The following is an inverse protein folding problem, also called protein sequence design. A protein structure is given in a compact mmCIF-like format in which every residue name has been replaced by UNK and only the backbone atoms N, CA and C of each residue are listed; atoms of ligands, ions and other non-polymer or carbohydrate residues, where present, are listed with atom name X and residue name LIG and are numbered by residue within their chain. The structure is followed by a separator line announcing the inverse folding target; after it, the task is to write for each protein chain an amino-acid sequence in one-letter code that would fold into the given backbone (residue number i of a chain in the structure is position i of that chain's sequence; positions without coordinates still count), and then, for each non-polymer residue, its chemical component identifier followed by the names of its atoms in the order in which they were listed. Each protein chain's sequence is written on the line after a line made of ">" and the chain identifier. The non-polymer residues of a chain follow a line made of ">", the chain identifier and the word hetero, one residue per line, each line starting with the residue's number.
data_IF_957237236753
#
_entry.id   IF_957237236753
#
_cell.length_a   1.000
_cell.length_b   1.000
_cell.length_c   1.000
_cell.angle_alpha   90.00
_cell.angle_beta   90.00
_cell.angle_gamma   90.00
#
_symmetry.space_group_name_H-M   'P 1'
#
loop_
_entity.id
_entity.type
_entity.pdbx_description
1 polymer ?
#
# COMPACT_ATOMS: atom_id res chain seq x y z
N UNK A 1 0.41 -58.50 24.78
CA UNK A 1 0.24 -57.23 24.03
C UNK A 1 0.32 -55.78 24.69
N UNK A 2 1.94 -55.58 24.59
CA UNK A 2 2.23 -54.22 23.72
C UNK A 2 1.15 -53.38 23.65
N UNK A 3 2.30 -52.29 23.57
CA UNK A 3 1.81 -50.89 23.05
C UNK A 3 1.84 -50.07 24.36
N UNK A 4 2.45 -49.52 24.94
CA UNK A 4 3.11 -47.89 24.85
C UNK A 4 2.04 -46.70 24.82
N UNK A 5 1.99 -46.20 26.03
CA UNK A 5 2.95 -44.77 26.40
C UNK A 5 3.14 -44.21 25.02
N UNK A 6 2.30 -42.91 25.01
CA UNK A 6 2.90 -41.83 24.52
C UNK A 6 1.57 -40.67 24.38
N UNK A 7 2.00 -39.75 24.84
CA UNK A 7 1.02 -38.31 24.28
C UNK A 7 1.55 -37.52 25.67
N UNK A 8 2.84 -37.31 26.68
CA UNK A 8 2.85 -36.33 27.19
C UNK A 8 3.70 -35.37 25.90
N UNK A 9 3.35 -34.41 26.15
CA UNK A 9 4.04 -33.48 25.55
C UNK A 9 4.45 -33.36 24.03
N UNK A 10 3.43 -32.47 22.86
CA UNK A 10 3.03 -32.52 21.81
C UNK A 10 2.35 -31.30 21.24
N UNK A 11 2.21 -30.12 22.09
CA UNK A 11 1.63 -28.81 21.72
C UNK A 11 2.12 -27.42 22.52
N UNK A 12 3.56 -27.87 23.02
CA UNK A 12 4.62 -27.16 23.18
C UNK A 12 5.56 -26.81 21.87
N UNK A 13 4.67 -26.79 20.50
CA UNK A 13 5.00 -26.61 19.12
C UNK A 13 5.15 -25.26 18.37
N UNK A 14 5.99 -24.60 18.59
CA UNK A 14 6.46 -23.75 18.02
C UNK A 14 5.41 -22.27 17.56
N UNK A 15 5.29 -21.51 18.41
CA UNK A 15 6.03 -20.33 18.00
C UNK A 15 6.23 -19.59 16.48
N UNK A 16 4.86 -19.75 15.86
CA UNK A 16 4.95 -18.77 15.14
C UNK A 16 3.30 -17.94 15.30
N UNK A 17 3.81 -16.90 16.50
CA UNK A 17 3.30 -15.64 16.99
C UNK A 17 4.23 -14.98 15.59
N UNK A 18 3.23 -14.12 14.63
CA UNK A 18 2.99 -13.75 13.79
C UNK A 18 3.77 -12.32 14.13
N UNK A 19 5.00 -12.38 15.04
CA UNK A 19 6.14 -11.54 14.44
C UNK A 19 6.43 -11.62 12.95
N UNK A 20 5.86 -10.69 12.41
CA UNK A 20 5.81 -10.51 11.20
C UNK A 20 7.51 -9.88 10.64
N UNK A 21 8.21 -10.86 10.42
CA UNK A 21 9.97 -10.67 10.38
C UNK A 21 9.97 -9.35 9.59
N UNK A 22 10.64 -8.30 10.97
CA UNK A 22 10.92 -6.85 9.86
C UNK A 22 11.76 -7.34 8.77
N UNK A 23 11.46 -6.75 7.92
CA UNK A 23 12.39 -6.72 6.71
C UNK A 23 13.14 -6.01 6.79
N UNK A 24 14.67 -5.92 7.13
CA UNK A 24 15.54 -4.91 7.01
C UNK A 24 16.35 -4.49 5.87
N UNK A 25 16.10 -3.61 5.37
CA UNK A 25 17.06 -3.67 4.13
C UNK A 25 17.55 -2.51 3.87
N UNK A 26 18.76 -2.43 3.29
CA UNK A 26 20.25 -1.45 2.87
C UNK A 26 19.01 -0.34 1.12
N UNK A 27 19.38 1.03 1.41
CA UNK A 27 19.01 2.13 0.99
C UNK A 27 18.55 1.57 -0.80
N UNK A 28 20.21 0.75 -1.28
CA UNK A 28 20.12 0.35 -2.84
C UNK A 28 18.92 -0.79 -3.20
N UNK A 29 18.78 -1.20 -2.05
CA UNK A 29 17.41 -2.20 -2.43
C UNK A 29 16.15 -1.91 -2.07
N UNK A 30 15.98 -1.25 -1.36
CA UNK A 30 14.55 -0.62 -0.40
C UNK A 30 13.33 0.09 -1.39
N UNK A 31 13.88 0.78 -2.15
CA UNK A 31 12.94 1.13 -2.61
C UNK A 31 12.45 0.51 -3.86
N UNK A 32 13.06 -0.62 -4.52
CA UNK A 32 12.56 -1.89 -5.55
C UNK A 32 11.64 -3.18 -4.94
N UNK A 33 12.32 -3.34 -3.81
CA UNK A 33 11.35 -4.23 -2.99
C UNK A 33 10.18 -3.57 -2.82
N UNK A 34 10.40 -2.33 -2.22
CA UNK A 34 9.12 -1.85 -1.46
C UNK A 34 8.10 -1.73 -2.76
N UNK A 35 8.43 -1.07 -3.74
CA UNK A 35 7.36 -1.08 -4.91
C UNK A 35 6.76 -2.15 -5.69
N UNK A 36 7.83 -3.29 -5.31
CA UNK A 36 7.32 -4.48 -5.70
C UNK A 36 6.27 -5.49 -4.96
N UNK A 37 6.38 -5.20 -3.79
CA UNK A 37 5.64 -6.16 -2.55
C UNK A 37 4.30 -5.07 -1.82
N UNK A 38 4.63 -3.78 -1.92
CA UNK A 38 3.21 -2.86 -1.55
C UNK A 38 2.74 -2.21 -2.53
N UNK A 39 2.15 -2.60 -3.40
CA UNK A 39 1.57 -2.35 -4.82
C UNK A 39 0.42 -3.27 -4.67
N UNK A 40 -0.67 -2.79 -4.80
CA UNK A 40 -1.78 -3.65 -5.10
C UNK A 40 -2.42 -3.22 -6.45
N UNK A 41 -3.19 -4.07 -6.98
CA UNK A 41 -3.44 -3.71 -8.23
C UNK A 41 -5.08 -4.52 -9.08
N UNK A 42 -5.38 -3.49 -10.10
CA UNK A 42 -7.32 -3.59 -10.09
C UNK A 42 -6.94 -3.57 -11.64
N UNK A 43 -8.02 -4.15 -12.31
CA UNK A 43 -8.15 -3.87 -13.83
C UNK A 43 -9.74 -3.92 -13.87
N UNK A 44 -10.31 -2.71 -14.73
CA UNK A 44 -11.83 -2.12 -14.69
C UNK A 44 -11.13 -1.48 -16.40
N UNK A 45 -12.33 -1.78 -17.32
CA UNK A 45 -12.77 -0.76 -18.37
C UNK A 45 -11.16 -0.81 -19.53
N UNK A 46 -10.94 -1.64 -19.43
CA UNK A 46 -9.27 -1.75 -20.19
C UNK A 46 -8.28 -1.21 -19.48
N UNK A 47 -8.25 -0.54 -18.62
CA UNK A 47 -7.61 0.34 -17.45
C UNK A 47 -7.10 -0.72 -16.52
N UNK A 48 -5.49 -0.73 -16.13
CA UNK A 48 -5.30 -1.36 -15.16
C UNK A 48 -4.61 0.00 -13.56
N UNK A 49 -5.27 -0.22 -12.67
CA UNK A 49 -4.90 0.86 -11.54
C UNK A 49 -4.06 0.04 -10.89
N UNK A 50 -3.01 0.98 -9.72
CA UNK A 50 -2.38 0.42 -8.74
C UNK A 50 -2.40 1.50 -7.69
N UNK A 51 -2.48 0.69 -6.37
CA UNK A 51 -2.78 1.50 -5.47
C UNK A 51 -1.39 0.95 -4.01
N UNK A 52 -0.40 1.92 -3.99
CA UNK A 52 0.83 1.59 -2.89
C UNK A 52 0.59 2.51 -1.92
N UNK A 53 0.60 2.02 -0.57
CA UNK A 53 0.96 3.01 0.99
C UNK A 53 1.99 2.83 0.68
N UNK A 54 2.81 4.24 1.34
CA UNK A 54 3.45 4.80 1.33
C UNK A 54 4.19 4.75 3.34
N UNK A 55 5.43 4.39 3.40
CA UNK A 55 5.84 4.53 4.53
C UNK A 55 6.91 5.51 4.60
N UNK A 56 6.80 5.96 6.14
CA UNK A 56 7.75 7.08 6.53
C UNK A 56 9.33 6.72 5.88
N UNK A 57 9.55 5.65 5.64
CA UNK A 57 11.09 4.75 5.55
C UNK A 57 11.21 4.93 3.84
N UNK A 58 10.23 4.88 3.14
CA UNK A 58 9.90 4.96 1.48
C UNK A 58 10.21 6.78 1.36
N UNK A 59 9.49 7.14 2.14
CA UNK A 59 9.16 8.96 1.59
C UNK A 59 10.56 9.16 1.78
N UNK A 60 11.42 8.82 2.94
CA UNK A 60 12.47 9.40 3.58
C UNK A 60 13.49 9.03 2.56
N UNK A 61 13.23 8.03 1.66
CA UNK A 61 14.46 7.80 0.80
C UNK A 61 14.16 8.50 -0.52
N UNK A 62 12.84 8.30 -0.57
CA UNK A 62 12.32 9.27 -1.82
C UNK A 62 12.31 10.49 -2.43
N UNK A 63 12.11 11.34 -1.02
CA UNK A 63 11.90 12.34 -0.88
C UNK A 63 12.36 13.53 0.26
N UNK A 64 13.51 12.66 0.87
CA UNK A 64 14.19 13.25 1.91
C UNK A 64 13.47 13.61 3.48
N UNK A 65 12.28 13.70 3.17
CA UNK A 65 11.33 13.77 4.25
C UNK A 65 10.09 12.92 4.28
N UNK A 66 9.61 12.48 5.34
CA UNK A 66 8.12 11.60 5.90
C UNK A 66 7.33 12.93 6.01
N UNK A 67 5.94 13.01 5.95
CA UNK A 67 4.45 13.36 6.43
C UNK A 67 4.89 13.21 8.04
N UNK A 68 4.73 14.58 8.82
CA UNK A 68 5.25 14.97 9.90
C UNK A 68 3.56 13.70 10.94
N UNK A 69 2.19 13.47 10.26
CA UNK A 69 1.21 12.67 10.89
C UNK A 69 0.58 12.39 9.48
N UNK A 70 -0.11 10.95 9.16
CA UNK A 70 -0.60 10.92 8.72
C UNK A 70 -0.44 9.93 7.12
N UNK A 71 -0.78 9.65 6.11
CA UNK A 71 -0.42 8.56 5.09
C UNK A 71 -0.81 9.42 3.54
N UNK A 72 0.81 8.82 2.77
CA UNK A 72 0.28 8.90 1.84
C UNK A 72 0.31 7.87 0.86
N UNK A 73 -0.74 7.71 0.01
CA UNK A 73 -1.15 6.34 -1.09
C UNK A 73 -0.43 6.93 -2.91
N UNK A 74 0.09 6.59 -3.13
CA UNK A 74 0.12 6.09 -5.12
C UNK A 74 -0.98 5.94 -5.22
N UNK A 75 -1.71 6.00 -5.70
CA UNK A 75 -2.81 6.09 -6.64
C UNK A 75 -2.23 6.18 -8.63
N UNK A 76 -2.50 5.26 -9.36
CA UNK A 76 -2.11 5.29 -11.17
C UNK A 76 -2.46 4.72 -11.60
N UNK A 77 -2.91 5.04 -12.82
CA UNK A 77 -3.67 4.02 -14.00
C UNK A 77 -2.56 3.48 -14.84
N UNK A 78 -2.46 2.67 -15.72
CA UNK A 78 -2.29 2.69 -17.49
C UNK A 78 -3.28 1.69 -18.16
N UNK A 79 -3.32 1.99 -19.39
CA UNK A 79 -2.36 3.25 -20.25
C UNK A 79 -2.89 4.68 -19.87
N UNK A 80 -2.00 5.39 -19.95
CA UNK A 80 -2.79 7.00 -19.60
C UNK A 80 -4.11 6.95 -20.20
N UNK A 81 -4.72 7.74 -19.71
CA UNK A 81 -5.41 8.26 -20.31
C UNK A 81 -6.70 9.47 -20.04
N UNK A 82 -5.40 9.61 -19.18
CA UNK A 82 -6.10 11.35 -18.34
C UNK A 82 -7.12 11.56 -17.56
N UNK A 83 -7.59 10.72 -16.71
CA UNK A 83 -8.43 9.87 -15.92
C UNK A 83 -8.06 11.22 -15.03
N UNK A 84 -9.30 11.54 -14.37
CA UNK A 84 -9.65 12.36 -13.15
C UNK A 84 -10.73 11.50 -12.32
N UNK A 85 -10.41 12.04 -10.87
CA UNK A 85 -11.68 11.57 -10.03
C UNK A 85 -12.37 12.74 -9.46
N UNK A 86 -13.47 11.88 -8.25
CA UNK A 86 -13.93 13.53 -7.21
C UNK A 86 -13.39 13.73 -6.41
N UNK A 87 -13.17 12.20 -5.44
CA UNK A 87 -12.42 12.01 -4.03
C UNK A 87 -12.39 10.53 -3.86
N UNK A 88 -11.37 10.70 -2.98
CA UNK A 88 -11.02 9.06 -2.29
C UNK A 88 -10.47 9.21 -1.30
N UNK A 89 -11.04 8.01 -0.31
CA UNK A 89 -11.10 8.01 0.78
C UNK A 89 -10.52 6.30 1.25
N UNK A 90 -10.11 6.64 2.07
CA UNK A 90 -9.38 5.02 3.05
C UNK A 90 -10.33 4.44 4.25
N UNK A 91 -10.81 3.30 3.98
CA UNK A 91 -11.76 2.87 4.74
C UNK A 91 -11.03 1.60 5.63
N UNK A 92 -11.84 1.77 6.45
CA UNK A 92 -11.31 0.87 7.56
C UNK A 92 -12.18 0.17 8.84
N UNK A 93 -12.89 -1.23 8.13
CA UNK A 93 -13.88 -1.49 9.00
C UNK A 93 -15.25 -0.65 9.37
N UNK A 94 -15.90 0.08 9.95
CA UNK A 94 -16.50 1.26 9.69
C UNK A 94 -16.03 2.77 10.04
N UNK A 95 -14.91 2.92 10.04
CA UNK A 95 -13.94 4.29 9.70
C UNK A 95 -13.81 4.32 8.48
N UNK A 96 -14.23 5.15 7.84
CA UNK A 96 -13.64 5.83 6.58
C UNK A 96 -13.20 7.77 7.17
N UNK A 97 -12.23 7.87 6.54
CA UNK A 97 -11.20 9.43 5.84
C UNK A 97 -11.21 9.73 4.51
N UNK A 98 -11.95 10.73 4.59
CA UNK A 98 -12.00 11.12 2.85
C UNK A 98 -9.94 12.09 2.79
N UNK A 99 -9.83 11.84 1.87
CA UNK A 99 -8.41 12.62 0.92
C UNK A 99 -8.41 14.39 1.77
N UNK A 100 -7.21 14.43 2.20
CA UNK A 100 -7.22 15.97 2.27
C UNK A 100 -6.40 16.62 1.46
N UNK A 101 -6.07 16.07 0.74
CA UNK A 101 -5.30 16.66 -0.61
C UNK A 101 -4.75 15.62 -1.49
N UNK A 102 -5.05 15.55 -2.85
CA UNK A 102 -4.12 15.06 -3.99
C UNK A 102 -3.89 15.60 -5.06
N UNK A 103 -3.25 15.59 -5.38
CA UNK A 103 -1.92 15.82 -6.45
C UNK A 103 -1.97 15.32 -7.70
N UNK A 104 -2.01 15.44 -9.03
CA UNK A 104 -1.95 14.55 -10.39
C UNK A 104 -0.27 14.92 -10.60
N UNK A 105 0.81 13.80 -10.69
CA UNK A 105 1.84 14.15 -11.27
C UNK A 105 1.99 14.34 -12.18
N UNK A 106 2.36 15.47 -13.15
CA UNK A 106 2.55 15.74 -14.67
C UNK A 106 4.42 15.44 -14.46
N UNK A 107 4.40 14.00 -14.37
CA UNK A 107 6.00 13.42 -14.86
C UNK A 107 5.80 13.16 -16.48
N UNK A 108 6.60 13.71 -16.93
CA UNK A 108 7.05 13.67 -18.60
C UNK A 108 7.23 12.63 -18.55
N UNK A 109 8.35 11.86 -17.99
CA UNK A 109 8.88 10.82 -17.79
C UNK A 109 8.11 9.56 -17.78
N UNK A 110 6.88 9.08 -16.82
CA UNK A 110 5.83 8.64 -16.61
C UNK A 110 4.62 8.26 -17.57
N UNK A 111 4.98 8.82 -19.15
CA UNK A 111 4.21 9.23 -20.78
C UNK A 111 3.19 8.21 -20.65
N UNK A 112 3.11 6.59 -20.13
CA UNK A 112 2.36 5.78 -20.37
C UNK A 112 0.96 5.61 -19.03
N UNK A 113 1.27 6.64 -17.98
CA UNK A 113 0.57 6.47 -16.60
C UNK A 113 -0.35 7.25 -16.11
N UNK A 114 -1.07 7.58 -15.57
CA UNK A 114 -2.05 8.62 -14.90
C UNK A 114 -1.80 8.79 -13.17
N UNK A 115 -0.68 9.47 -12.69
CA UNK A 115 -0.41 9.26 -11.32
C UNK A 115 -0.85 10.43 -10.20
N UNK A 116 -1.23 9.60 -9.16
CA UNK A 116 -1.73 10.53 -8.17
C UNK A 116 -1.39 10.43 -7.01
N UNK A 117 -0.60 11.65 -6.48
CA UNK A 117 -0.21 11.21 -4.31
C UNK A 117 -1.72 11.97 -3.86
N UNK A 118 -2.32 10.30 -3.14
CA UNK A 118 -2.99 11.05 -2.37
C UNK A 118 -2.75 11.04 -0.66
N UNK A 119 -3.32 12.02 -0.13
CA UNK A 119 -2.89 12.38 1.03
C UNK A 119 -4.63 12.46 2.02
N UNK A 120 -3.77 11.83 3.35
CA UNK A 120 -4.70 11.38 4.16
C UNK A 120 -4.33 11.90 5.65
N UNK A 121 -5.14 12.44 6.31
CA UNK A 121 -4.90 12.57 7.57
C UNK A 121 -4.75 11.46 9.04
N UNK A 122 -5.22 10.88 8.31
CA UNK A 122 -5.48 9.37 9.13
C UNK A 122 -4.95 8.82 8.77
N UNK A 123 -3.56 7.77 9.72
CA UNK A 123 -2.74 6.76 9.19
C UNK A 123 -3.25 5.16 9.58
N UNK A 124 -4.24 4.56 8.45
CA UNK A 124 -4.99 3.30 8.65
C UNK A 124 -4.38 2.34 8.10
N UNK A 125 -3.15 1.57 8.38
CA UNK A 125 -3.05 0.39 7.68
C UNK A 125 -3.51 -0.74 7.46
N UNK A 126 -3.76 -1.43 6.26
CA UNK A 126 -4.49 -2.37 5.86
C UNK A 126 -5.52 -2.08 5.50
N UNK A 127 -6.00 -0.75 5.64
CA UNK A 127 -7.08 -0.25 4.59
C UNK A 127 -7.38 -0.61 3.62
N UNK A 128 -8.09 0.06 2.78
CA UNK A 128 -9.17 -0.25 1.47
C UNK A 128 -9.18 1.25 0.97
N UNK A 129 -8.21 1.51 -0.63
CA UNK A 129 -8.57 2.97 -1.29
C UNK A 129 -9.64 2.65 -1.87
N UNK A 130 -10.84 3.36 -1.37
CA UNK A 130 -12.28 4.02 -2.37
C UNK A 130 -11.76 4.82 -3.21
N UNK A 131 -11.97 5.20 -4.30
CA UNK A 131 -11.55 6.55 -5.32
C UNK A 131 -13.28 6.48 -6.21
N UNK A 132 -13.79 7.42 -5.91
CA UNK A 132 -14.95 7.64 -6.40
C UNK A 132 -14.99 8.57 -7.43
N UNK A 133 -15.92 7.96 -8.64
CA UNK A 133 -16.51 8.60 -10.00
C UNK A 133 -15.13 8.95 -10.61
N UNK A 134 -14.45 7.86 -11.00
CA UNK A 134 -13.47 7.86 -12.17
C UNK A 134 -13.82 8.50 -13.49
N UNK A 135 -13.15 9.49 -13.70
CA UNK A 135 -13.58 9.27 -15.31
C UNK A 135 -13.71 8.54 -16.27
N UNK A 136 -14.44 8.71 -17.61
CA UNK A 136 -14.40 7.46 -18.61
C UNK A 136 -15.76 6.67 -18.65
N UNK A 137 -16.84 6.61 -17.43
CA UNK A 137 -17.73 5.35 -17.41
C UNK A 137 -16.76 4.17 -16.03
N UNK A 138 -15.89 4.50 -15.75
CA UNK A 138 -15.83 3.59 -15.29
C UNK A 138 -15.97 3.36 -13.74
N UNK A 139 -16.44 4.69 -12.98
CA UNK A 139 -17.46 4.66 -11.90
C UNK A 139 -16.30 4.47 -10.76
N UNK A 140 -16.89 4.07 -9.61
CA UNK A 140 -16.18 3.71 -7.61
C UNK A 140 -14.98 2.82 -8.37
N UNK A 141 -13.68 2.76 -7.89
CA UNK A 141 -12.74 2.15 -7.89
C UNK A 141 -12.57 1.45 -6.07
N UNK A 142 -12.31 0.34 -5.97
CA UNK A 142 -12.15 0.06 -4.31
C UNK A 142 -10.67 -1.11 -4.52
N UNK A 143 -9.93 -0.97 -3.87
CA UNK A 143 -8.64 -1.37 -3.42
C UNK A 143 -8.00 -1.73 -2.27
N UNK A 144 -8.19 -3.35 -1.57
CA UNK A 144 -7.46 -3.23 -0.29
C UNK A 144 -5.95 -2.68 -0.67
N UNK A 145 -5.21 -2.03 0.35
CA UNK A 145 -3.82 -1.55 0.45
C UNK A 145 -3.05 -2.62 1.06
N UNK A 146 -1.55 -3.16 0.16
CA UNK A 146 -0.95 -3.90 1.58
C UNK A 146 -0.30 -3.47 2.58
N UNK A 147 -0.17 -4.50 3.21
CA UNK A 147 0.47 -3.68 4.68
C UNK A 147 2.16 -3.78 4.78
N UNK A 148 2.68 -2.45 4.70
CA UNK A 148 3.95 -2.68 4.54
C UNK A 148 4.98 -2.04 5.78
N UNK A 149 4.45 -2.35 6.68
CA UNK A 149 4.79 -1.89 8.00
C UNK A 149 6.26 -2.32 8.50
N UNK A 150 6.17 -3.85 8.23
CA UNK A 150 7.13 -4.67 8.43
C UNK A 150 8.62 -4.51 7.54
N UNK A 151 8.46 -3.65 6.61
CA UNK A 151 9.51 -3.18 5.65
C UNK A 151 10.28 -1.50 5.58
N UNK A 152 11.41 -2.29 6.13
CA UNK A 152 12.18 -1.06 7.27
C UNK A 152 13.49 -1.11 6.32
N UNK A 153 14.02 0.47 6.35
CA UNK A 153 15.32 0.62 5.92
C UNK A 153 16.38 0.44 6.52
N UNK A 154 17.54 0.21 6.24
CA UNK A 154 18.80 -0.24 7.28
C UNK A 154 19.27 1.66 7.44
N UNK A 155 19.21 2.61 8.42
CA UNK A 155 19.27 3.77 8.76
C UNK A 155 21.07 3.48 8.93
N UNK A 156 21.61 4.74 8.18
CA UNK A 156 23.55 4.39 8.48
C UNK A 156 23.72 4.85 9.86
#
# INVERSE_FOLDING_TARGET
>A
MKSTLFATTLLFGFVALLCGCTKRLPESEYLSFYEANCKSEFFRGGVTFYAMPLSADYEKVKWGTPLDSGMRVLFWATPRSNLEFENAFLISKKDSSAVVAFRKSVTFELGAADLFVLSFADKKNGAALYVSNVSHGIGGIEMNLENCDNIRLIEK
#
